data_IF_838256840141
#
_entry.id   IF_838256840141
#
_cell.length_a   1.000
_cell.length_b   1.000
_cell.length_c   1.000
_cell.angle_alpha   90.00
_cell.angle_beta   90.00
_cell.angle_gamma   90.00
#
_symmetry.space_group_name_H-M   'P 1'
#
loop_
_entity.id
_entity.type
_entity.pdbx_description
1 polymer ?
#
# COMPACT_ATOMS: atom_id res chain seq x y z
N UNK A 1 18.58 -1.82 23.85
CA UNK A 1 18.35 -2.38 22.78
C UNK A 1 17.17 -1.45 21.87
N UNK A 2 17.39 -1.20 20.41
CA UNK A 2 16.48 -0.59 19.95
C UNK A 2 15.80 -0.92 18.76
N UNK A 3 14.57 -1.71 19.05
CA UNK A 3 13.91 -2.76 18.09
C UNK A 3 13.55 -2.03 17.07
N UNK A 4 13.66 -0.33 16.93
CA UNK A 4 12.96 0.75 15.71
C UNK A 4 13.98 0.32 14.76
N UNK A 5 15.24 0.03 14.36
CA UNK A 5 16.41 -0.20 14.19
C UNK A 5 16.54 -1.13 12.92
N UNK A 6 15.66 -2.50 13.55
CA UNK A 6 15.26 -3.77 13.27
C UNK A 6 14.24 -3.58 11.87
N UNK A 7 13.33 -2.67 11.98
CA UNK A 7 12.11 -2.79 11.47
C UNK A 7 12.41 -1.51 10.35
N UNK A 8 12.90 -0.49 10.51
CA UNK A 8 13.47 0.39 9.25
C UNK A 8 14.36 -0.04 8.67
N UNK A 9 14.97 -1.27 9.11
CA UNK A 9 16.46 -2.31 7.96
C UNK A 9 15.12 -2.90 6.72
N UNK A 10 14.42 -3.71 7.57
CA UNK A 10 13.74 -4.27 7.14
C UNK A 10 12.74 -3.82 6.11
N UNK A 11 12.00 -2.97 6.17
CA UNK A 11 11.51 -1.91 5.79
C UNK A 11 12.40 -1.28 4.19
N UNK A 12 13.30 -0.74 4.54
CA UNK A 12 14.39 -0.20 3.94
C UNK A 12 14.57 -1.35 2.39
N UNK A 13 14.93 -2.22 2.98
CA UNK A 13 15.18 -3.45 2.03
C UNK A 13 14.00 -3.79 1.18
N UNK A 14 12.72 -4.12 1.57
CA UNK A 14 11.66 -3.89 0.77
C UNK A 14 11.74 -2.97 -0.36
N UNK A 15 11.97 -1.60 -0.10
CA UNK A 15 12.09 -0.76 -0.81
C UNK A 15 13.09 -0.84 -2.09
N UNK A 16 14.23 -1.24 -1.81
CA UNK A 16 15.04 -1.37 -2.52
C UNK A 16 15.37 -2.32 -3.57
N UNK A 17 14.51 -3.84 -2.99
CA UNK A 17 14.01 -4.55 -3.92
C UNK A 17 12.68 -4.36 -4.63
N UNK A 18 12.21 -3.35 -4.49
CA UNK A 18 11.61 -2.69 -5.43
C UNK A 18 9.51 -3.64 -4.64
N UNK A 19 9.89 -4.31 -3.80
CA UNK A 19 8.66 -5.52 -3.14
C UNK A 19 7.88 -4.32 -2.41
N UNK A 20 7.79 -3.48 -1.72
CA UNK A 20 7.61 -2.57 -1.18
C UNK A 20 5.94 -2.50 -1.65
N UNK A 21 4.70 -2.86 -1.15
CA UNK A 21 3.55 -2.58 -1.64
C UNK A 21 2.43 -1.39 -0.77
N UNK A 22 2.35 -0.93 -1.60
CA UNK A 22 1.29 0.56 -1.53
C UNK A 22 -0.29 -0.26 -1.97
N UNK A 23 -1.22 -0.33 -1.44
CA UNK A 23 -2.51 -0.67 -1.18
C UNK A 23 -3.23 -0.22 -2.17
N UNK A 24 -4.10 0.06 -3.55
CA UNK A 24 -5.28 0.99 -3.71
C UNK A 24 -6.58 0.19 -2.74
N UNK A 25 -7.31 2.00 -2.56
CA UNK A 25 -8.24 1.70 -1.71
C UNK A 25 -9.38 1.11 -2.91
N UNK A 26 -9.82 0.55 -2.94
CA UNK A 26 -11.18 -0.09 -4.05
C UNK A 26 -12.38 -0.74 -3.55
N UNK A 27 -13.67 0.41 -3.74
CA UNK A 27 -14.91 -0.25 -3.65
C UNK A 27 -15.50 -0.84 -4.82
N UNK A 28 -15.76 -2.17 -4.77
CA UNK A 28 -15.98 -2.65 -5.88
C UNK A 28 -17.94 -2.35 -5.56
N UNK A 29 -18.72 -2.30 -7.18
CA UNK A 29 -19.47 -2.09 -7.30
C UNK A 29 -20.38 -3.48 -7.69
N UNK A 30 -21.45 -3.80 -6.48
CA UNK A 30 -22.35 -5.07 -6.61
C UNK A 30 -23.00 -4.97 -8.09
N UNK A 31 -23.09 -6.25 -8.33
CA UNK A 31 -23.77 -6.47 -10.43
C UNK A 31 -23.09 -5.54 -11.20
N UNK A 32 -22.05 -4.99 -10.86
CA UNK A 32 -21.40 -3.85 -12.15
C UNK A 32 -20.10 -4.40 -12.46
N UNK A 33 -19.85 -5.52 -12.39
CA UNK A 33 -18.41 -6.37 -12.65
C UNK A 33 -18.50 -5.89 -14.08
N UNK A 34 -17.11 -5.04 -14.62
CA UNK A 34 -15.68 -4.99 -13.14
C UNK A 34 -15.53 -3.65 -12.76
N UNK A 35 -16.68 -2.80 -12.38
CA UNK A 35 -16.13 -1.50 -12.10
C UNK A 35 -16.05 -1.26 -10.43
N UNK A 36 -15.09 -0.22 -9.99
CA UNK A 36 -14.94 -0.13 -8.68
C UNK A 36 -14.38 1.06 -8.61
N UNK A 37 -14.57 2.11 -7.55
CA UNK A 37 -14.85 3.07 -7.49
C UNK A 37 -12.94 3.26 -6.53
N UNK A 38 -11.88 4.27 -7.18
CA UNK A 38 -11.12 4.32 -6.31
C UNK A 38 -11.10 5.29 -5.24
N UNK A 39 -11.07 5.12 -4.37
CA UNK A 39 -10.38 6.21 -2.92
C UNK A 39 -8.95 6.39 -3.00
N UNK A 40 -8.50 7.33 -3.77
CA UNK A 40 -7.28 8.01 -3.61
C UNK A 40 -7.86 8.86 -2.68
N UNK A 41 -6.77 8.94 -1.56
CA UNK A 41 -7.00 10.41 -0.74
C UNK A 41 -6.45 11.82 -1.82
N UNK A 42 -7.00 12.30 -2.71
CA UNK A 42 -7.05 13.20 -3.01
C UNK A 42 -5.43 13.79 -2.24
N UNK A 43 -4.28 14.10 -3.13
CA UNK A 43 -3.52 14.91 -2.58
C UNK A 43 -3.82 16.27 -2.61
N UNK A 44 -3.24 16.81 -1.57
CA UNK A 44 -3.67 18.22 -1.09
C UNK A 44 -1.99 18.86 -1.38
#
# INVERSE_FOLDING_TARGET
MTYDHFFSAALARLHQERRYRVFADLERLAGRFPHATWHSRARS
#
